data_IF_393376774675
#
_entry.id   IF_393376774675
#
_cell.length_a   1.000
_cell.length_b   1.000
_cell.length_c   1.000
_cell.angle_alpha   90.00
_cell.angle_beta   90.00
_cell.angle_gamma   90.00
#
_symmetry.space_group_name_H-M   'P 1'
#
loop_
_entity.id
_entity.type
_entity.pdbx_description
1 polymer ?
#
# COMPACT_ATOMS: atom_id res chain seq x y z
N UNK A 1 -13.24 0.42 -25.29
CA UNK A 1 -12.50 -0.59 -24.35
C UNK A 1 -10.84 -0.84 -24.61
N UNK A 2 -10.71 0.22 -23.62
CA UNK A 2 -8.88 0.24 -23.62
C UNK A 2 -8.61 -0.06 -21.73
N UNK A 3 -9.31 -1.17 -21.05
CA UNK A 3 -8.93 -1.93 -19.96
C UNK A 3 -7.54 -2.67 -20.19
N UNK A 4 -6.39 -2.19 -19.64
CA UNK A 4 -5.07 -2.53 -19.15
C UNK A 4 -5.59 -3.92 -18.88
N UNK A 5 -6.30 -4.87 -18.97
CA UNK A 5 -6.09 -6.22 -18.52
C UNK A 5 -4.82 -6.51 -18.85
N UNK A 6 -4.74 -7.16 -17.03
CA UNK A 6 -3.64 -8.14 -16.69
C UNK A 6 -3.84 -9.15 -16.79
N UNK A 7 -2.82 -10.16 -17.99
CA UNK A 7 -2.99 -11.44 -17.96
C UNK A 7 -3.25 -12.06 -16.61
N UNK A 8 -2.78 -11.44 -15.55
CA UNK A 8 -2.63 -12.41 -14.00
C UNK A 8 -4.21 -12.28 -13.91
N UNK A 9 -5.36 -11.75 -14.61
CA UNK A 9 -6.73 -11.71 -13.87
C UNK A 9 -7.71 -12.55 -15.03
N UNK A 10 -7.23 -12.98 -16.19
CA UNK A 10 -7.89 -13.61 -16.71
C UNK A 10 -8.63 -15.01 -16.06
N UNK A 11 -9.86 -15.28 -16.37
CA UNK A 11 -10.45 -16.67 -15.54
C UNK A 11 -9.63 -17.78 -15.94
N UNK A 12 -9.20 -18.80 -15.27
CA UNK A 12 -8.97 -19.68 -15.93
C UNK A 12 -7.23 -20.24 -16.31
N UNK A 13 -6.71 -19.35 -15.42
CA UNK A 13 -4.86 -19.62 -15.74
C UNK A 13 -4.48 -20.53 -15.24
N UNK A 14 -3.91 -21.77 -16.41
CA UNK A 14 -2.94 -23.07 -16.02
C UNK A 14 -1.90 -22.44 -15.01
N UNK A 15 -1.32 -23.23 -14.23
CA UNK A 15 -0.05 -23.06 -13.98
C UNK A 15 1.13 -22.99 -15.27
N UNK A 16 2.14 -22.20 -15.28
CA UNK A 16 3.43 -22.06 -16.38
C UNK A 16 4.05 -23.60 -16.49
N UNK A 17 4.36 -23.51 -17.80
CA UNK A 17 5.38 -24.77 -17.18
C UNK A 17 6.28 -24.57 -17.06
N UNK A 18 7.27 -25.61 -16.74
CA UNK A 18 8.81 -25.50 -16.21
C UNK A 18 9.78 -24.52 -16.75
N UNK A 19 9.61 -24.61 -18.06
CA UNK A 19 10.39 -23.62 -18.93
C UNK A 19 9.68 -22.08 -19.25
N UNK A 20 8.79 -21.74 -19.30
CA UNK A 20 7.83 -20.64 -19.05
C UNK A 20 7.99 -20.14 -17.71
N UNK A 21 8.05 -21.33 -16.53
CA UNK A 21 8.57 -20.42 -15.51
C UNK A 21 10.11 -19.75 -15.21
N UNK A 22 10.94 -20.71 -15.86
CA UNK A 22 12.44 -20.48 -15.95
C UNK A 22 13.06 -19.44 -16.56
N UNK A 23 11.98 -19.20 -17.78
CA UNK A 23 11.77 -17.88 -18.79
C UNK A 23 11.78 -16.28 -18.03
N UNK A 24 10.75 -16.81 -17.57
CA UNK A 24 10.04 -15.11 -16.39
C UNK A 24 11.22 -15.26 -15.10
N UNK A 25 11.79 -16.12 -14.47
CA UNK A 25 12.61 -15.99 -13.80
C UNK A 25 14.21 -15.71 -14.45
N UNK A 26 14.10 -15.56 -15.51
CA UNK A 26 15.86 -15.21 -16.21
C UNK A 26 15.57 -13.80 -16.32
N UNK A 27 14.52 -12.72 -16.26
CA UNK A 27 14.26 -11.48 -16.19
C UNK A 27 15.07 -11.08 -15.18
N UNK A 28 15.39 -9.91 -15.39
CA UNK A 28 16.72 -8.89 -15.44
C UNK A 28 15.39 -8.54 -13.33
N UNK A 29 14.25 -8.43 -13.45
CA UNK A 29 13.60 -7.84 -12.17
C UNK A 29 13.83 -9.11 -11.07
N UNK A 30 13.87 -10.35 -11.41
CA UNK A 30 13.52 -11.27 -10.25
C UNK A 30 15.10 -11.66 -9.99
N UNK A 31 16.56 -10.85 -10.90
CA UNK A 31 17.23 -11.47 -10.26
C UNK A 31 18.15 -10.61 -8.61
N UNK A 32 17.48 -9.77 -8.13
CA UNK A 32 17.45 -9.19 -7.20
C UNK A 32 16.50 -9.80 -6.41
N UNK A 33 15.64 -10.87 -6.41
CA UNK A 33 14.55 -10.87 -5.55
C UNK A 33 14.74 -12.53 -4.96
N UNK A 34 14.85 -12.75 -3.22
CA UNK A 34 15.12 -13.71 -2.79
C UNK A 34 13.60 -14.40 -2.54
N UNK A 35 13.48 -15.83 -3.02
CA UNK A 35 12.47 -16.54 -3.10
C UNK A 35 12.01 -16.96 -2.00
N UNK A 36 11.26 -16.85 -1.16
CA UNK A 36 10.87 -17.68 0.29
C UNK A 36 9.21 -18.31 0.35
N UNK A 37 9.24 -18.59 -0.92
CA UNK A 37 8.01 -19.66 -1.32
C UNK A 37 8.24 -20.93 -1.53
N UNK A 38 7.60 -21.49 -1.27
CA UNK A 38 7.43 -23.42 -2.07
C UNK A 38 7.80 -23.26 -3.92
N UNK A 39 8.75 -23.97 -4.37
CA UNK A 39 8.61 -23.97 -5.76
C UNK A 39 6.97 -24.16 -6.73
N UNK A 40 5.90 -24.70 -5.73
CA UNK A 40 4.67 -25.12 -6.09
C UNK A 40 4.12 -23.49 -6.28
N UNK A 41 3.86 -23.19 -4.55
CA UNK A 41 3.13 -21.70 -4.79
C UNK A 41 3.86 -20.80 -5.40
N UNK A 42 5.04 -20.99 -5.78
CA UNK A 42 5.41 -19.88 -6.94
C UNK A 42 5.40 -20.44 -8.25
N UNK A 43 5.15 -21.51 -9.18
CA UNK A 43 4.85 -22.01 -9.55
C UNK A 43 2.99 -21.76 -9.86
N UNK A 44 2.00 -21.95 -9.40
CA UNK A 44 0.82 -21.72 -9.40
C UNK A 44 0.46 -20.14 -9.47
N UNK A 45 1.33 -19.12 -8.91
CA UNK A 45 0.66 -17.46 -8.90
C UNK A 45 2.04 -16.96 -9.33
N UNK A 46 2.99 -17.70 -10.05
CA UNK A 46 4.31 -17.00 -10.96
C UNK A 46 3.51 -15.21 -11.74
N UNK A 47 2.26 -15.93 -12.32
CA UNK A 47 2.09 -14.82 -13.71
C UNK A 47 1.56 -13.63 -12.71
N UNK A 48 1.08 -13.36 -11.54
CA UNK A 48 0.59 -12.48 -10.67
C UNK A 48 1.76 -12.31 -9.81
N UNK A 49 2.56 -12.99 -9.36
CA UNK A 49 3.98 -12.47 -8.51
C UNK A 49 5.08 -11.74 -9.39
N UNK A 50 4.74 -12.21 -10.52
CA UNK A 50 5.22 -11.98 -12.39
C UNK A 50 5.14 -10.11 -12.27
N UNK A 51 3.90 -10.08 -12.26
CA UNK A 51 2.84 -8.86 -11.85
C UNK A 51 3.53 -7.78 -11.06
N UNK A 52 3.60 -8.33 -9.82
CA UNK A 52 4.04 -7.91 -8.62
C UNK A 52 5.53 -7.35 -8.21
N UNK A 53 6.25 -8.33 -9.13
CA UNK A 53 8.03 -8.20 -9.20
C UNK A 53 8.12 -6.71 -9.88
N UNK A 54 8.90 -5.41 -9.66
CA UNK A 54 8.96 -5.06 -10.26
C UNK A 54 10.69 -3.80 -10.10
N UNK A 55 11.02 -3.36 -11.10
CA UNK A 55 11.85 -2.21 -10.83
C UNK A 55 11.88 -1.09 -11.18
N UNK A 56 11.50 -0.09 -10.74
CA UNK A 56 11.12 1.31 -10.51
C UNK A 56 12.14 2.05 -11.05
N UNK A 57 12.72 2.73 -12.09
CA UNK A 57 13.70 3.53 -12.32
C UNK A 57 13.04 4.75 -12.85
N UNK A 58 14.53 5.87 -12.48
CA UNK A 58 14.49 6.95 -12.85
C UNK A 58 15.04 7.34 -14.55
N UNK A 59 14.88 8.13 -14.93
CA UNK A 59 14.82 8.62 -16.11
C UNK A 59 16.10 8.03 -16.72
N UNK A 60 17.39 8.23 -16.19
CA UNK A 60 18.96 8.01 -16.45
C UNK A 60 18.76 6.51 -16.01
N UNK A 61 17.84 5.78 -15.75
CA UNK A 61 18.17 4.16 -15.54
C UNK A 61 18.75 3.73 -14.08
N UNK A 62 18.56 4.41 -12.93
CA UNK A 62 18.65 4.40 -11.84
C UNK A 62 18.02 2.93 -11.12
N UNK A 63 17.76 2.03 -10.29
CA UNK A 63 16.63 1.52 -9.29
C UNK A 63 16.40 2.76 -8.68
N UNK A 64 15.58 2.81 -8.27
CA UNK A 64 14.35 3.53 -6.92
C UNK A 64 13.76 3.02 -6.45
N UNK A 65 13.01 1.67 -6.93
CA UNK A 65 12.39 1.13 -6.02
C UNK A 65 12.63 -0.72 -6.50
N UNK A 66 12.90 -1.71 -5.76
CA UNK A 66 13.04 -2.98 -6.08
C UNK A 66 11.83 -3.75 -5.61
N UNK A 67 11.62 -4.93 -6.08
CA UNK A 67 11.59 -6.01 -5.46
C UNK A 67 12.67 -6.36 -5.19
N UNK A 68 12.91 -7.05 -3.91
CA UNK A 68 13.49 -7.82 -2.96
C UNK A 68 13.52 -9.12 -2.25
N UNK A 69 12.20 -9.57 -2.26
CA UNK A 69 11.21 -10.83 -1.53
C UNK A 69 10.17 -10.81 -1.98
N UNK A 70 10.57 -11.94 -1.81
CA UNK A 70 8.77 -12.68 -1.83
C UNK A 70 8.34 -13.55 -0.43
N UNK A 71 7.56 -13.45 0.41
CA UNK A 71 7.59 -14.35 1.62
C UNK A 71 5.84 -14.86 1.26
N UNK A 72 6.19 -15.79 2.30
CA UNK A 72 4.47 -16.34 2.67
C UNK A 72 4.51 -17.85 1.93
N UNK A 73 3.23 -18.00 1.61
CA UNK A 73 1.58 -17.08 1.60
C UNK A 73 1.02 -17.43 2.82
N UNK A 74 0.28 -16.05 3.17
CA UNK A 74 -1.09 -16.82 4.32
C UNK A 74 -2.39 -17.44 2.96
N UNK A 75 -2.39 -18.11 3.73
CA UNK A 75 -3.60 -19.41 2.64
C UNK A 75 -5.04 -19.21 3.55
N UNK A 76 -5.39 -19.33 2.87
CA UNK A 76 -6.96 -19.29 3.56
C UNK A 76 -7.22 -20.31 4.70
N UNK A 77 -7.94 -20.17 6.02
CA UNK A 77 -8.00 -21.24 6.94
C UNK A 77 -6.51 -21.09 8.06
N UNK A 78 -5.93 -20.51 7.51
CA UNK A 78 -3.96 -20.07 8.26
C UNK A 78 -4.64 -19.55 9.45
N UNK A 79 -3.78 -20.02 10.25
CA UNK A 79 -3.64 -19.15 11.80
C UNK A 79 -1.71 -18.59 11.80
N UNK A 80 -1.20 -17.71 11.70
CA UNK A 80 0.13 -17.36 10.93
C UNK A 80 0.65 -16.49 12.32
N UNK A 81 1.78 -16.29 12.30
CA UNK A 81 2.67 -15.64 13.15
C UNK A 81 3.76 -15.01 11.76
N UNK A 82 3.85 -13.98 12.02
CA UNK A 82 5.18 -13.36 10.93
C UNK A 82 6.76 -13.32 11.39
N UNK A 83 7.14 -13.95 10.95
CA UNK A 83 8.50 -13.87 11.10
C UNK A 83 9.80 -13.38 9.89
N UNK A 84 9.94 -12.32 9.71
CA UNK A 84 10.15 -12.02 8.63
C UNK A 84 11.45 -12.36 8.01
N UNK A 85 12.16 -12.44 9.33
CA UNK A 85 13.46 -13.28 9.12
C UNK A 85 14.08 -14.63 9.04
N UNK A 86 13.07 -15.60 9.42
CA UNK A 86 12.87 -16.54 9.27
C UNK A 86 12.17 -17.58 8.40
N UNK A 87 12.78 -18.47 7.41
CA UNK A 87 11.57 -19.74 6.73
C UNK A 87 11.56 -18.96 5.46
N UNK A 88 9.96 -18.79 5.33
CA UNK A 88 9.61 -18.21 4.27
C UNK A 88 8.67 -16.64 5.01
N UNK A 89 9.10 -16.57 5.79
CA UNK A 89 8.26 -15.03 6.73
C UNK A 89 6.91 -15.28 7.15
N UNK A 90 6.78 -16.27 7.12
CA UNK A 90 5.16 -16.70 7.54
C UNK A 90 5.52 -18.02 8.37
N UNK A 91 4.62 -18.01 9.37
CA UNK A 91 4.91 -19.12 10.09
C UNK A 91 3.37 -19.76 10.40
N UNK A 92 2.78 -21.20 10.40
CA UNK A 92 2.11 -21.60 10.10
C UNK A 92 1.85 -22.50 11.59
N UNK A 93 1.03 -21.81 12.73
CA UNK A 93 1.03 -22.08 13.89
C UNK A 93 -0.62 -23.21 14.07
N UNK A 94 -1.47 -22.84 13.36
CA UNK A 94 -2.88 -23.63 13.18
C UNK A 94 -3.50 -23.20 11.77
N UNK A 95 -3.95 -24.26 11.30
CA UNK A 95 -5.12 -24.35 10.51
C UNK A 95 -6.73 -24.99 10.99
N UNK A 96 -7.75 -23.50 10.21
CA UNK A 96 -8.97 -23.65 10.35
C UNK A 96 -9.28 -23.36 12.13
N UNK A 97 -8.49 -22.27 12.68
CA UNK A 97 -8.80 -21.75 13.93
C UNK A 97 -10.65 -21.95 14.62
N UNK A 98 -11.17 -21.86 15.61
CA UNK A 98 -12.43 -21.64 15.67
C UNK A 98 -12.00 -19.49 16.22
N UNK A 99 -11.14 -18.98 16.01
CA UNK A 99 -10.88 -17.57 16.58
C UNK A 99 -11.60 -16.98 15.76
N UNK A 100 -12.02 -15.32 16.13
CA UNK A 100 -12.63 -14.49 15.52
C UNK A 100 -11.84 -13.91 14.51
N UNK A 101 -11.63 -14.00 13.20
CA UNK A 101 -10.83 -13.46 12.13
C UNK A 101 -9.98 -12.13 12.20
N UNK A 102 -8.98 -11.78 11.91
CA UNK A 102 -8.01 -10.00 11.66
C UNK A 102 -9.41 -9.56 11.48
N UNK A 103 -9.64 -9.99 10.02
CA UNK A 103 -10.53 -8.77 9.08
C UNK A 103 -11.51 -8.27 10.00
N UNK A 104 -12.90 -9.42 10.39
CA UNK A 104 -13.53 -9.40 11.18
C UNK A 104 -13.52 -8.40 12.46
N UNK A 105 -12.36 -8.52 13.19
CA UNK A 105 -11.77 -7.42 14.56
C UNK A 105 -11.51 -6.10 13.89
N UNK A 106 -10.98 -6.04 12.73
CA UNK A 106 -10.50 -4.54 11.48
C UNK A 106 -12.01 -4.04 11.28
N UNK A 107 -12.93 -4.84 10.99
CA UNK A 107 -14.17 -4.54 11.05
C UNK A 107 -15.05 -3.91 11.80
N UNK A 108 -15.02 -4.57 12.95
CA UNK A 108 -15.90 -4.03 14.39
C UNK A 108 -14.89 -2.92 14.71
N UNK A 109 -13.57 -2.79 14.71
CA UNK A 109 -12.81 -1.35 14.94
C UNK A 109 -13.42 -0.20 14.15
N UNK A 110 -13.75 -0.05 13.07
CA UNK A 110 -13.96 0.45 11.82
C UNK A 110 -15.61 0.64 12.24
N UNK A 111 -16.41 0.25 12.45
CA UNK A 111 -17.61 0.48 12.91
C UNK A 111 -17.75 1.48 14.13
N UNK A 112 -16.75 0.86 15.49
CA UNK A 112 -17.04 1.48 16.70
C UNK A 112 -16.32 2.52 16.95
N UNK A 113 -15.85 3.22 15.79
CA UNK A 113 -14.61 4.29 15.64
C UNK A 113 -15.56 5.17 14.56
N UNK A 114 -16.18 6.12 14.96
CA UNK A 114 -16.95 6.90 13.88
C UNK A 114 -16.21 8.41 13.41
N UNK A 115 -15.34 8.51 14.29
CA UNK A 115 -14.67 10.00 14.40
C UNK A 115 -13.13 9.88 14.77
N UNK A 116 -12.45 10.92 14.40
CA UNK A 116 -11.23 11.10 14.72
C UNK A 116 -11.53 12.81 15.19
N UNK A 117 -10.05 12.79 16.34
CA UNK A 117 -9.61 14.25 17.40
C UNK A 117 -9.10 14.67 15.98
N UNK A 118 -9.32 16.24 16.52
CA UNK A 118 -9.20 17.13 15.53
C UNK A 118 -7.38 17.16 15.40
N UNK A 119 -6.80 17.52 14.40
CA UNK A 119 -5.53 17.12 14.38
C UNK A 119 -5.07 16.29 13.89
N UNK A 120 -5.91 15.27 14.25
CA UNK A 120 -5.52 13.87 13.95
C UNK A 120 -6.07 13.55 12.21
N UNK A 121 -6.72 13.81 11.49
CA UNK A 121 -6.53 13.81 10.39
C UNK A 121 -6.86 14.97 9.51
N UNK A 122 -6.49 14.99 8.20
CA UNK A 122 -7.31 16.04 7.35
C UNK A 122 -8.47 15.29 6.51
N UNK A 123 -9.10 16.32 6.59
CA UNK A 123 -10.37 16.34 5.61
C UNK A 123 -10.03 17.02 3.97
N UNK A 124 -10.32 16.25 3.27
CA UNK A 124 -10.05 16.54 1.57
C UNK A 124 -11.06 16.49 0.70
N UNK A 125 -11.83 17.96 -0.14
CA UNK A 125 -12.63 17.96 -0.54
C UNK A 125 -12.31 16.84 -2.05
N UNK A 126 -12.65 15.56 -2.44
CA UNK A 126 -11.83 14.94 -3.30
C UNK A 126 -13.35 14.43 -4.20
N UNK A 127 -13.34 13.93 -5.45
CA UNK A 127 -14.10 13.30 -6.04
C UNK A 127 -12.79 12.09 -7.14
N UNK A 128 -12.96 11.09 -6.83
CA UNK A 128 -12.62 9.94 -7.06
C UNK A 128 -13.38 9.42 -8.46
N UNK A 129 -12.58 9.23 -9.10
CA UNK A 129 -12.59 8.76 -10.80
C UNK A 129 -12.34 7.92 -10.90
N UNK A 130 -12.37 6.93 -11.09
CA UNK A 130 -11.59 5.33 -11.11
C UNK A 130 -11.20 5.68 -12.62
N UNK A 131 -10.14 4.83 -13.58
CA UNK A 131 -9.54 5.06 -14.76
C UNK A 131 -10.86 3.76 -15.59
N UNK A 132 -11.35 3.30 -15.10
CA UNK A 132 -12.65 2.70 -15.77
C UNK A 132 -13.47 3.69 -16.18
N UNK A 133 -13.48 5.10 -15.11
CA UNK A 133 -15.02 5.69 -15.57
C UNK A 133 -14.08 7.07 -16.30
N UNK A 134 -13.12 7.15 -17.14
CA UNK A 134 -12.64 7.99 -17.48
C UNK A 134 -11.76 9.38 -16.95
N UNK A 135 -11.32 8.61 -15.84
CA UNK A 135 -10.04 9.24 -14.65
C UNK A 135 -8.79 8.70 -15.31
N UNK A 136 -8.43 8.31 -16.59
CA UNK A 136 -7.58 7.61 -16.66
C UNK A 136 -6.48 8.62 -16.66
N UNK A 137 -5.25 8.41 -16.54
CA UNK A 137 -3.92 9.03 -16.56
C UNK A 137 -3.01 8.68 -17.86
N UNK A 138 -2.77 9.46 -19.15
CA UNK A 138 -2.11 9.15 -19.96
C UNK A 138 -0.63 9.31 -19.57
N UNK A 139 0.22 8.66 -20.20
CA UNK A 139 2.01 8.29 -20.28
C UNK A 139 2.42 8.25 -18.82
N UNK A 140 1.64 7.67 -17.89
CA UNK A 140 2.06 6.93 -16.78
C UNK A 140 3.18 5.58 -17.31
N UNK A 141 4.12 5.27 -16.22
CA UNK A 141 5.35 4.22 -16.77
C UNK A 141 4.20 3.18 -16.65
N UNK A 142 4.52 2.42 -17.06
CA UNK A 142 3.59 1.00 -16.72
C UNK A 142 4.02 -0.05 -15.65
N UNK A 143 4.96 0.67 -15.03
CA UNK A 143 5.33 -0.15 -13.52
C UNK A 143 4.76 1.16 -12.51
N UNK A 144 3.80 1.65 -12.64
CA UNK A 144 3.38 2.30 -11.69
C UNK A 144 2.38 2.08 -10.95
N UNK A 145 1.50 0.86 -11.32
CA UNK A 145 0.74 0.38 -10.39
C UNK A 145 1.00 -0.98 -11.19
N UNK A 146 1.16 -1.82 -9.41
CA UNK A 146 0.70 -3.55 -9.86
C UNK A 146 -0.21 -4.21 -10.27
N UNK A 147 -1.55 -2.53 -10.29
CA UNK A 147 -2.85 -3.09 -10.71
C UNK A 147 -3.62 -3.16 -11.68
N UNK A 148 -2.72 -2.63 -12.35
CA UNK A 148 -3.46 -1.83 -13.87
C UNK A 148 -3.15 -0.33 -13.90
N UNK A 149 -4.11 0.48 -14.39
CA UNK A 149 -4.67 1.74 -14.90
C UNK A 149 -4.66 2.95 -13.91
N UNK A 150 -4.15 3.87 -13.88
CA UNK A 150 -4.42 4.82 -12.50
C UNK A 150 -5.26 5.62 -13.01
N UNK A 151 -6.41 5.94 -12.04
CA UNK A 151 -7.46 7.23 -12.33
C UNK A 151 -7.24 8.23 -11.51
N UNK A 152 -8.17 8.89 -11.29
CA UNK A 152 -7.96 10.48 -10.76
C UNK A 152 -8.41 11.40 -9.49
N UNK A 153 -8.09 11.34 -8.75
CA UNK A 153 -8.49 12.03 -7.59
C UNK A 153 -8.59 13.18 -7.23
N UNK A 154 -9.57 13.46 -7.77
CA UNK A 154 -9.63 15.41 -8.37
C UNK A 154 -10.18 16.13 -6.59
N UNK A 155 -9.00 17.09 -6.36
CA UNK A 155 -9.26 17.51 -5.30
C UNK A 155 -9.36 19.35 -5.61
N UNK A 156 -9.71 19.41 -4.55
CA UNK A 156 -10.36 21.10 -4.37
C UNK A 156 -9.76 22.00 -3.06
N UNK A 157 -8.35 21.57 -3.20
CA UNK A 157 -7.72 22.10 -1.99
C UNK A 157 -5.92 22.77 -2.82
N UNK A 158 -5.83 23.59 -2.23
CA UNK A 158 -4.64 24.20 -2.52
C UNK A 158 -3.06 23.87 -2.28
N UNK A 159 -3.28 22.73 -0.98
CA UNK A 159 -2.07 22.34 -0.17
C UNK A 159 -3.44 21.05 0.31
N UNK A 160 -2.33 20.11 0.83
CA UNK A 160 -2.66 19.24 1.31
C UNK A 160 -1.76 18.43 2.46
N UNK A 161 -1.72 18.56 3.99
CA UNK A 161 -0.85 17.82 4.37
C UNK A 161 -1.49 17.00 5.53
N UNK A 162 -1.05 15.88 4.90
CA UNK A 162 -1.13 14.55 6.05
C UNK A 162 -0.31 14.82 7.40
N UNK A 163 -1.14 14.54 8.36
CA UNK A 163 -1.21 14.52 10.04
C UNK A 163 -0.34 13.43 10.10
N UNK A 164 0.99 12.96 10.39
CA UNK A 164 1.97 11.98 10.90
C UNK A 164 1.46 11.80 12.24
N UNK A 165 1.28 10.57 12.09
CA UNK A 165 0.95 9.69 14.04
C UNK A 165 2.19 8.56 14.02
N UNK A 166 3.20 9.14 15.12
CA UNK A 166 3.61 8.06 15.32
C UNK A 166 3.53 7.06 16.86
N UNK A 167 4.27 6.40 16.81
CA UNK A 167 3.12 5.00 17.63
C UNK A 167 3.64 5.19 19.02
N UNK A 168 4.07 6.65 19.49
CA UNK A 168 3.85 7.09 20.95
C UNK A 168 2.60 8.32 21.33
N UNK A 169 2.41 8.15 19.83
CA UNK A 169 1.03 9.41 20.17
C UNK A 169 -0.25 8.64 20.68
N UNK A 170 -0.60 9.35 22.08
CA UNK A 170 -2.15 8.99 22.66
C UNK A 170 -2.84 8.36 21.88
N UNK A 171 -3.58 9.05 20.99
CA UNK A 171 -4.57 8.41 20.13
C UNK A 171 -4.20 7.19 18.75
N UNK A 172 -2.78 7.23 18.65
CA UNK A 172 -2.31 6.60 17.71
C UNK A 172 -3.64 5.04 17.54
N UNK A 173 -3.62 4.00 18.80
CA UNK A 173 -4.83 3.44 18.24
C UNK A 173 -5.68 3.60 18.29
N UNK A 174 -6.48 4.32 18.45
CA UNK A 174 -7.87 4.87 18.44
C UNK A 174 -7.72 5.69 16.94
N UNK A 175 -6.94 5.94 16.17
CA UNK A 175 -7.12 6.90 14.79
C UNK A 175 -6.84 5.62 14.05
N UNK A 176 -6.37 4.09 14.23
CA UNK A 176 -6.10 3.62 13.41
C UNK A 176 -7.08 2.61 13.47
N UNK A 177 -7.93 2.65 14.65
CA UNK A 177 -9.25 1.72 14.70
C UNK A 177 -10.04 2.42 13.99
N UNK A 178 -10.27 4.03 13.67
CA UNK A 178 -11.11 4.64 12.68
C UNK A 178 -11.00 4.09 11.60
N UNK A 179 -9.90 3.67 11.13
CA UNK A 179 -9.74 3.20 9.53
C UNK A 179 -9.99 1.97 9.22
N UNK A 180 -10.59 0.77 9.98
CA UNK A 180 -10.37 -0.55 10.38
C UNK A 180 -9.04 -1.01 10.34
N UNK A 181 -7.90 -0.27 11.26
CA UNK A 181 -6.52 -0.87 10.94
C UNK A 181 -5.99 -1.28 12.45
N UNK A 182 -5.00 -2.16 12.63
CA UNK A 182 -4.62 -2.15 13.97
C UNK A 182 -3.11 -2.34 13.85
N UNK A 183 -2.04 -1.76 14.38
CA UNK A 183 -1.03 -2.50 14.80
C UNK A 183 -0.52 -3.77 15.52
N UNK A 184 -0.56 -4.57 14.53
CA UNK A 184 0.26 -6.10 15.22
C UNK A 184 1.89 -5.90 15.61
N UNK A 185 1.60 -7.00 17.07
CA UNK A 185 3.04 -6.85 17.83
C UNK A 185 3.81 -8.00 16.92
N UNK A 186 5.15 -7.33 17.48
CA UNK A 186 6.13 -8.70 17.05
C UNK A 186 5.89 -9.88 17.46
N UNK A 187 5.38 -10.92 16.33
CA UNK A 187 5.22 -12.09 16.65
C UNK A 187 3.54 -12.63 17.09
N UNK A 188 2.85 -11.36 16.95
CA UNK A 188 1.41 -11.90 17.08
C UNK A 188 1.08 -12.54 16.20
N UNK A 189 0.17 -13.45 16.95
CA UNK A 189 -0.38 -14.46 16.27
C UNK A 189 -1.85 -14.20 15.47
N UNK A 190 -1.65 -14.29 14.32
CA UNK A 190 -3.67 -13.93 13.92
C UNK A 190 -4.37 -15.15 12.84
N UNK A 191 -5.67 -15.33 12.87
CA UNK A 191 -6.03 -16.04 11.91
C UNK A 191 -6.77 -14.77 11.01
N UNK A 192 -6.48 -15.23 9.33
CA UNK A 192 -6.38 -14.09 8.66
C UNK A 192 -7.92 -13.82 8.15
N UNK A 193 -8.94 -14.63 7.89
CA UNK A 193 -10.25 -14.96 7.41
C UNK A 193 -10.47 -14.01 6.75
N UNK A 194 -9.31 -14.08 5.13
CA UNK A 194 -9.28 -14.02 3.65
C UNK A 194 -9.51 -15.24 2.78
N UNK A 195 -10.72 -15.07 2.22
CA UNK A 195 -10.97 -16.48 1.03
C UNK A 195 -9.94 -16.62 0.29
N UNK A 196 -9.18 -15.59 -0.45
CA UNK A 196 -8.18 -16.19 -1.24
C UNK A 196 -6.23 -15.91 -1.03
N UNK A 197 -5.45 -16.02 -0.83
CA UNK A 197 -4.30 -16.02 -0.50
C UNK A 197 -3.29 -14.78 -0.91
N UNK A 198 -2.71 -14.38 0.38
CA UNK A 198 -2.17 -13.06 0.32
C UNK A 198 0.22 -14.01 0.28
N UNK A 199 0.10 -13.06 -0.44
CA UNK A 199 2.03 -13.30 -0.65
C UNK A 199 2.82 -11.79 0.19
N UNK A 200 3.68 -11.75 1.00
CA UNK A 200 4.36 -10.71 1.22
C UNK A 200 5.20 -10.12 -0.47
N UNK A 201 4.98 -8.94 -0.46
CA UNK A 201 5.86 -8.63 -1.38
C UNK A 201 6.78 -7.36 -0.86
N UNK A 202 8.23 -7.56 -0.74
CA UNK A 202 9.48 -6.58 -0.24
C UNK A 202 9.79 -5.86 -1.27
N UNK A 203 9.43 -4.55 -0.88
CA UNK A 203 10.00 -3.65 -1.61
C UNK A 203 10.75 -2.77 -0.80
N UNK A 204 12.10 -2.68 -1.33
CA UNK A 204 13.04 -1.35 -1.38
C UNK A 204 13.50 -0.54 -1.84
N UNK A 205 12.69 0.93 -1.07
CA UNK A 205 13.14 2.41 -1.62
C UNK A 205 14.56 2.79 -0.76
N UNK A 206 15.28 2.06 -1.18
CA UNK A 206 16.64 2.55 -0.38
C UNK A 206 17.11 3.97 -0.83
N UNK A 207 16.72 4.52 -1.98
CA UNK A 207 16.89 5.67 -2.67
C UNK A 207 16.53 6.83 -2.22
N UNK A 208 16.47 8.06 -1.51
CA UNK A 208 15.61 9.15 -1.06
C UNK A 208 14.87 10.17 -2.25
N UNK A 209 15.11 9.13 -3.65
CA UNK A 209 14.47 10.14 -4.57
C UNK A 209 13.92 9.49 -5.68
N UNK A 210 13.14 8.19 -4.45
CA UNK A 210 11.67 7.46 -5.18
C UNK A 210 10.70 8.25 -5.03
N UNK A 211 10.13 9.10 -4.09
CA UNK A 211 9.24 9.62 -4.19
C UNK A 211 9.22 11.34 -5.10
N UNK A 212 10.17 11.59 -5.02
CA UNK A 212 10.66 12.37 -5.90
C UNK A 212 11.05 12.62 -7.12
N UNK A 213 11.82 11.69 -7.65
CA UNK A 213 11.81 11.15 -9.39
C UNK A 213 11.19 10.25 -9.26
N UNK A 214 10.27 9.58 -9.14
CA UNK A 214 9.35 8.56 -9.78
C UNK A 214 7.82 8.83 -9.53
N UNK A 215 7.13 9.53 -8.01
CA UNK A 215 5.98 8.83 -7.38
C UNK A 215 5.33 9.86 -8.52
N UNK A 216 5.88 10.93 -7.53
CA UNK A 216 5.63 12.83 -7.99
C UNK A 216 5.65 13.13 -9.63
N UNK A 217 6.80 12.07 -10.11
CA UNK A 217 7.09 12.57 -11.71
C UNK A 217 5.98 12.42 -12.52
N UNK A 218 5.45 13.09 -13.74
CA UNK A 218 4.47 13.34 -13.85
C UNK A 218 4.42 11.88 -15.52
N UNK A 219 5.30 11.60 -15.63
CA UNK A 219 5.86 10.19 -16.55
C UNK A 219 6.04 9.09 -15.61
N UNK A 220 6.22 8.87 -14.29
CA UNK A 220 6.45 7.61 -13.34
C UNK A 220 5.13 7.48 -12.87
N UNK A 221 5.27 7.62 -11.58
CA UNK A 221 3.79 7.51 -10.87
C UNK A 221 2.86 8.36 -10.98
N UNK A 222 3.27 9.75 -11.52
CA UNK A 222 2.05 10.76 -12.01
C UNK A 222 1.92 11.61 -10.73
N UNK A 223 2.70 11.56 -9.66
CA UNK A 223 1.69 11.79 -8.42
C UNK A 223 1.65 11.12 -7.06
N UNK A 224 0.86 11.31 -5.76
CA UNK A 224 0.81 10.81 -5.02
C UNK A 224 -0.56 9.59 -5.23
N UNK A 225 0.03 8.75 -5.35
CA UNK A 225 -1.31 7.77 -5.36
C UNK A 225 -2.46 7.24 -3.81
N UNK A 226 -3.36 7.03 -4.10
CA UNK A 226 -3.91 6.10 -2.62
C UNK A 226 -4.75 4.87 -3.90
N UNK A 227 -4.78 3.77 -3.26
CA UNK A 227 -5.75 2.74 -3.51
C UNK A 227 -6.78 2.20 -2.35
N UNK A 228 -7.74 1.11 -3.13
CA UNK A 228 -8.28 0.35 -2.28
C UNK A 228 -8.78 -0.95 -2.88
N UNK A 229 -8.95 -1.61 -2.13
CA UNK A 229 -9.43 -3.23 -3.01
C UNK A 229 -10.02 -3.86 -2.15
N UNK A 230 -10.63 -5.00 -2.60
CA UNK A 230 -11.44 -6.03 -1.66
C UNK A 230 -10.56 -7.26 -1.36
N UNK A 231 -9.51 -6.94 -0.82
CA UNK A 231 -8.81 -7.59 0.29
C UNK A 231 -7.77 -6.45 1.33
N UNK A 232 -7.55 -7.43 2.05
CA UNK A 232 -6.85 -6.67 3.53
C UNK A 232 -5.07 -6.52 3.32
N UNK A 233 -4.53 -5.65 3.62
CA UNK A 233 -3.18 -5.38 3.54
C UNK A 233 -2.63 -5.53 4.82
N UNK A 234 -1.28 -6.24 5.34
CA UNK A 234 -0.49 -6.12 6.37
C UNK A 234 0.37 -5.42 5.51
N UNK A 235 1.33 -4.42 6.30
CA UNK A 235 2.65 -3.73 6.30
C UNK A 235 3.17 -4.08 6.95
N UNK A 236 4.52 -4.55 7.07
CA UNK A 236 5.77 -4.99 7.83
C UNK A 236 6.93 -4.25 7.50
N UNK A 237 7.56 -3.32 7.94
CA UNK A 237 8.53 -2.84 7.99
C UNK A 237 9.89 -3.91 8.27
N UNK A 238 10.25 -3.89 7.43
CA UNK A 238 11.58 -4.85 7.97
C UNK A 238 12.57 -4.18 9.17
N UNK A 239 12.74 -4.77 10.12
CA UNK A 239 13.75 -4.77 11.85
C UNK A 239 14.99 -4.53 10.92
N UNK A 240 15.51 -3.07 11.76
CA UNK A 240 16.70 -2.87 11.82
C UNK A 240 17.47 -3.98 12.18
N UNK A 241 18.37 -4.28 11.21
CA UNK A 241 19.54 -5.42 11.61
C UNK A 241 20.42 -4.80 11.41
N UNK A 242 21.46 -5.00 13.12
CA UNK A 242 22.73 -4.07 13.24
C UNK A 242 22.78 -2.82 12.99
N UNK A 243 21.69 -2.14 13.11
CA UNK A 243 21.74 -0.74 13.29
C UNK A 243 21.90 -0.20 11.69
N UNK A 244 21.75 -1.15 10.41
CA UNK A 244 22.37 -0.55 9.14
C UNK A 244 21.07 -0.24 8.06
N UNK A 245 19.96 -1.14 8.67
CA UNK A 245 18.35 -0.96 7.83
C UNK A 245 17.47 -0.26 8.41
N UNK A 246 18.00 1.43 8.03
CA UNK A 246 16.89 2.02 8.52
C UNK A 246 15.47 1.84 7.85
N UNK A 247 14.37 1.77 8.18
CA UNK A 247 13.44 1.73 7.72
C UNK A 247 12.63 2.28 8.40
N UNK A 248 12.02 3.73 7.53
CA UNK A 248 11.06 4.82 8.44
C UNK A 248 9.55 4.49 7.31
N UNK A 249 8.68 3.42 7.86
CA UNK A 249 7.70 2.99 7.28
C UNK A 249 6.46 4.32 7.49
N UNK A 250 6.00 4.66 6.43
CA UNK A 250 5.35 6.06 7.01
C UNK A 250 3.76 5.46 5.57
N UNK A 251 2.57 4.86 6.43
CA UNK A 251 1.22 4.37 5.42
C UNK A 251 0.21 5.23 5.79
N UNK A 252 -0.07 6.36 4.65
CA UNK A 252 -0.92 7.22 4.82
C UNK A 252 -2.36 6.17 4.64
N UNK A 253 -3.44 6.28 5.59
CA UNK A 253 -4.96 5.60 5.45
C UNK A 253 -5.84 6.83 5.13
N UNK A 254 -7.17 6.03 4.42
CA UNK A 254 -7.87 7.22 4.17
C UNK A 254 -9.32 6.54 4.35
N UNK A 255 -10.35 7.11 5.03
CA UNK A 255 -11.77 6.99 4.63
C UNK A 255 -13.29 7.79 4.23
N UNK A 256 -14.07 7.73 3.41
CA UNK A 256 -14.56 8.41 3.30
C UNK A 256 -15.50 8.58 3.89
N UNK A 257 -15.63 9.90 4.02
CA UNK A 257 -17.14 10.38 4.96
C UNK A 257 -18.02 10.99 4.02
N UNK A 258 -19.12 9.89 5.00
CA UNK A 258 -20.28 9.53 4.49
C UNK A 258 -21.66 10.59 5.37
N UNK A 259 -21.75 11.59 4.84
CA UNK A 259 -22.62 12.80 5.14
C UNK A 259 -23.60 13.18 4.07
N UNK A 260 -24.76 12.88 4.69
CA UNK A 260 -26.44 12.69 3.86
C UNK A 260 -26.42 14.56 3.78
N UNK A 261 -25.76 15.01 4.28
CA UNK A 261 -26.40 16.58 4.38
C UNK A 261 -25.27 17.58 3.22
N UNK A 262 -24.38 17.13 3.20
CA UNK A 262 -23.34 17.31 2.01
C UNK A 262 -22.98 16.50 0.47
N UNK A 263 -23.27 17.85 -0.59
CA UNK A 263 -23.32 16.74 -2.03
C UNK A 263 -21.97 17.28 -2.39
N UNK A 264 -20.80 17.56 -1.49
CA UNK A 264 -18.97 16.88 -2.03
C UNK A 264 -18.73 15.86 -1.33
N UNK A 265 -18.27 14.79 -2.46
CA UNK A 265 -17.56 13.65 -1.68
C UNK A 265 -16.17 14.07 -1.16
N UNK A 266 -15.89 13.48 0.41
CA UNK A 266 -14.89 13.84 1.05
C UNK A 266 -14.54 12.69 1.91
N UNK A 267 -12.90 13.13 2.09
CA UNK A 267 -11.81 11.62 2.56
C UNK A 267 -10.94 12.15 3.85
N UNK A 268 -11.41 11.46 4.72
CA UNK A 268 -10.25 11.90 5.83
C UNK A 268 -9.42 11.16 5.26
N UNK A 269 -8.06 11.49 5.86
CA UNK A 269 -6.36 10.98 5.73
C UNK A 269 -5.94 11.06 6.83
N UNK A 270 -4.97 10.48 7.47
CA UNK A 270 -4.26 10.26 8.05
C UNK A 270 -3.09 9.19 7.65
N UNK A 271 -1.58 9.84 8.09
CA UNK A 271 -0.35 8.95 8.04
C UNK A 271 -0.11 8.82 9.42
N UNK A 272 0.21 6.91 9.17
CA UNK A 272 0.79 6.50 10.35
C UNK A 272 2.19 6.15 10.36
N UNK A 273 3.14 6.20 11.32
CA UNK A 273 4.51 5.65 11.08
C UNK A 273 4.55 4.57 11.91
N UNK A 274 5.25 3.32 11.38
CA UNK A 274 4.90 2.41 11.60
C UNK A 274 6.73 1.73 12.21
N UNK A 275 7.23 0.75 13.72
CA UNK A 275 7.69 0.83 14.18
C UNK A 275 8.66 -0.27 13.56
N UNK A 276 9.78 0.12 12.90
CA UNK A 276 10.44 -1.02 12.76
C UNK A 276 11.17 -1.76 14.11
N UNK A 277 10.51 -2.53 14.41
CA UNK A 277 10.61 -3.46 15.80
C UNK A 277 10.12 -5.02 15.13
N UNK A 278 9.34 -5.38 14.13
CA UNK A 278 9.09 -6.70 14.05
C UNK A 278 7.25 -6.21 14.09
N UNK A 279 6.91 -5.51 14.42
CA UNK A 279 5.40 -4.91 14.37
C UNK A 279 4.60 -4.70 12.65
N UNK A 280 3.39 -5.00 12.17
CA UNK A 280 2.81 -4.51 11.36
C UNK A 280 1.45 -4.10 10.84
N UNK A 281 1.41 -3.00 10.50
CA UNK A 281 0.47 -2.69 10.31
C UNK A 281 -0.67 -3.70 9.71
N UNK A 282 -2.10 -3.83 10.20
CA UNK A 282 -3.02 -4.27 9.19
C UNK A 282 -4.34 -3.76 8.98
N UNK A 283 -4.81 -3.84 8.42
CA UNK A 283 -6.08 -2.95 7.00
C UNK A 283 -6.99 -3.19 6.64
N UNK A 284 -8.33 -3.02 7.11
CA UNK A 284 -9.39 -4.33 6.70
C UNK A 284 -9.20 -3.75 5.17
N UNK A 285 -10.26 -4.84 3.74
CA UNK A 285 -10.64 -5.08 2.63
C UNK A 285 -11.01 -3.24 2.51
N UNK A 286 -10.59 -2.85 1.71
CA UNK A 286 -11.28 -1.58 0.93
C UNK A 286 -10.85 -0.18 1.63
N UNK A 287 -9.91 -0.20 2.76
CA UNK A 287 -9.11 0.76 3.32
C UNK A 287 -8.60 1.59 2.10
N UNK A 288 -8.87 2.52 2.25
CA UNK A 288 -8.01 3.78 0.99
C UNK A 288 -6.77 3.46 1.70
N UNK A 289 -5.81 3.51 0.60
CA UNK A 289 -4.10 3.70 1.74
C UNK A 289 -3.02 3.75 0.47
N UNK A 290 -1.71 4.40 0.63
CA UNK A 290 -0.67 4.87 0.27
C UNK A 290 0.23 4.52 1.02
N UNK A 291 1.21 3.66 0.99
CA UNK A 291 2.34 3.12 1.63
C UNK A 291 3.99 3.69 0.88
N UNK A 292 3.60 5.01 -0.55
CA UNK A 292 4.70 5.50 -1.14
C UNK A 292 5.82 6.23 -0.04
N UNK A 293 5.51 6.81 1.09
CA UNK A 293 6.38 7.75 1.91
C UNK A 293 6.89 6.84 2.72
N UNK A 294 7.20 5.57 2.56
CA UNK A 294 8.06 4.57 3.46
C UNK A 294 9.80 4.90 2.50
N UNK A 295 10.97 4.96 3.70
CA UNK A 295 11.84 4.60 2.91
C UNK A 295 12.60 3.38 3.71
N UNK A 296 13.38 2.89 3.04
CA UNK A 296 14.10 1.28 3.26
C UNK A 296 13.26 0.15 2.71
N UNK A 297 13.27 -0.79 3.37
CA UNK A 297 12.48 -2.12 3.31
C UNK A 297 11.21 -2.48 3.61
N UNK A 298 9.95 -2.69 2.50
CA UNK A 298 8.46 -2.47 3.22
C UNK A 298 7.94 -4.22 2.65
N UNK A 299 7.88 -4.76 3.60
CA UNK A 299 7.36 -6.45 2.66
C UNK A 299 5.81 -5.77 2.90
N UNK A 300 4.79 -5.59 1.83
CA UNK A 300 3.32 -5.63 1.59
C UNK A 300 2.68 -6.93 1.16
N UNK A 301 1.70 -7.16 1.83
CA UNK A 301 1.06 -8.55 1.52
C UNK A 301 0.21 -7.84 0.86
N UNK A 302 -0.15 -8.73 -0.04
CA UNK A 302 -1.14 -8.35 -1.65
C UNK A 302 -1.47 -9.93 -2.13
N UNK A 303 -2.76 -9.77 -2.32
CA UNK A 303 -3.84 -11.08 -3.46
C UNK A 303 -3.56 -10.69 -4.73
N UNK A 304 -3.62 -11.68 -5.38
CA UNK A 304 -4.04 -11.76 -6.83
C UNK A 304 -5.35 -11.08 -7.55
N UNK A 305 -6.15 -10.07 -6.90
CA UNK A 305 -7.00 -9.36 -7.16
C UNK A 305 -7.16 -8.15 -7.78
N UNK A 306 -7.86 -7.63 -8.71
CA UNK A 306 -7.96 -5.85 -8.87
C UNK A 306 -8.01 -4.98 -7.77
N UNK A 307 -7.05 -4.09 -7.97
CA UNK A 307 -7.41 -2.57 -7.35
C UNK A 307 -8.23 -1.28 -7.97
N UNK A 308 -8.58 -0.69 -6.99
CA UNK A 308 -8.76 1.07 -7.93
C UNK A 308 -7.58 1.85 -7.28
N UNK A 309 -7.22 2.60 -7.94
CA UNK A 309 -5.91 3.17 -7.67
C UNK A 309 -6.27 4.50 -8.19
N UNK A 310 -5.68 5.78 -7.79
CA UNK A 310 -6.14 6.70 -8.64
C UNK A 310 -4.90 7.59 -8.08
N UNK A 311 -4.23 8.66 -8.87
CA UNK A 311 -3.34 9.53 -8.23
C UNK A 311 -4.23 10.95 -8.46
N UNK A 312 -3.36 11.76 -7.03
CA UNK A 312 -4.49 12.96 -6.70
C UNK A 312 -3.83 13.92 -7.60
N UNK A 313 -5.20 14.24 -8.69
CA UNK A 313 -4.84 15.49 -9.57
C UNK A 313 -5.66 16.95 -8.89
N UNK A 314 -5.39 17.83 -9.36
CA UNK A 314 -6.02 19.48 -9.05
C UNK A 314 -6.82 19.80 -10.23
N UNK A 315 -7.70 19.93 -10.19
CA UNK A 315 -8.80 20.70 -11.03
C UNK A 315 -7.96 22.03 -11.91
N UNK A 316 -6.80 22.48 -11.07
CA UNK A 316 -5.89 23.63 -11.55
C UNK A 316 -4.28 23.23 -11.19
N UNK A 317 -3.17 23.76 -10.92
CA UNK A 317 -2.27 23.70 -10.82
C UNK A 317 -1.49 23.82 -9.03
N UNK A 318 -1.17 22.56 -8.83
CA UNK A 318 -0.44 22.32 -7.03
C UNK A 318 0.91 22.81 -7.27
N UNK A 319 1.13 23.76 -6.02
CA UNK A 319 2.31 24.30 -5.98
C UNK A 319 3.10 23.65 -4.64
N UNK A 320 2.45 23.25 -3.87
CA UNK A 320 2.92 22.38 -2.61
C UNK A 320 2.45 20.93 -1.32
N UNK A 321 2.67 19.83 -2.16
CA UNK A 321 1.97 18.68 -1.27
C UNK A 321 3.61 18.22 -0.36
N UNK A 322 3.27 18.35 0.96
CA UNK A 322 4.30 18.25 1.97
C UNK A 322 3.59 17.44 3.00
N UNK A 323 4.63 16.50 3.23
CA UNK A 323 4.75 15.59 4.36
C UNK A 323 5.26 15.81 5.35
N UNK A 324 5.14 16.48 7.00
CA UNK A 324 5.66 17.22 7.47
C UNK A 324 5.77 16.39 8.94
N UNK A 325 6.90 16.20 9.75
CA UNK A 325 7.05 15.67 11.07
C UNK A 325 6.58 17.14 12.43
N UNK A 326 5.78 17.32 13.16
CA UNK A 326 5.65 18.57 14.43
C UNK A 326 5.56 20.08 13.28
N UNK A 327 4.32 20.65 14.19
CA UNK A 327 3.87 22.14 14.09
C UNK A 327 5.05 22.72 13.77
N UNK A 328 5.14 23.69 12.95
CA UNK A 328 4.88 25.10 13.29
C UNK A 328 4.28 25.98 11.76
N UNK A 329 3.18 26.80 12.34
CA UNK A 329 2.80 28.35 11.39
C UNK A 329 3.36 28.06 9.82
N UNK A 330 2.30 27.84 8.98
CA UNK A 330 2.44 28.09 7.83
C UNK A 330 2.29 29.41 7.64
N UNK A 331 3.37 30.22 6.87
CA UNK A 331 3.09 31.96 6.13
C UNK A 331 2.70 31.04 4.89
N UNK A 332 0.60 31.09 4.39
CA UNK A 332 0.22 31.04 3.43
C UNK A 332 0.81 32.18 2.83
N UNK A 333 0.94 32.18 0.92
CA UNK A 333 1.99 33.09 0.44
C UNK A 333 0.43 34.17 0.18
N UNK A 334 0.54 35.10 0.45
CA UNK A 334 -0.22 36.45 -0.26
C UNK A 334 -0.37 36.06 -1.78
N UNK A 335 -1.71 35.55 -1.97
CA UNK A 335 -2.16 36.07 -3.56
C UNK A 335 -2.02 37.13 -3.77
N UNK A 336 -0.97 37.84 -5.33
CA UNK A 336 -1.21 39.13 -5.43
C UNK A 336 -2.88 39.54 -5.82
N UNK A 337 -3.09 40.68 -5.18
CA UNK A 337 -4.10 41.33 -5.90
C UNK A 337 -3.70 42.15 -7.10
N UNK A 338 -4.59 41.43 -8.29
CA UNK A 338 -4.44 41.58 -9.58
C UNK A 338 -5.06 42.69 -10.11
#
# INVERSE_FOLDING_TARGET
MSSVFRTSYAPDVKPVTEEKLKEILGQRKWQTVEIKISHEDLKDNIRFLNDAVVIRESREGVPLMTTTAIYGPIKKGDKVVLTPNEGTGVNIIATNPSEVTLIAQLEALAESHTSVKEGNAVLVHSNWVSSEDGGKLPNLDPSSNVFGATGSLYVNENAVIFPVLDVTHPDYEETLAYYGAKLLKPAEAFYLGFKDTLFGMEYATSLPDYIRNYALSPIGGGGLFVEHHPFPHIFLPKPTINGEVFCEAKVTLGRKVEDAAKSDPQIRFTTFRIPADGSALAIKPSTIHNDSFTNGKLAVFVANTPADTVAFRQTAPFANIVVKDHDPKVEIPQTPTF
#
